data_IF_585414398553
#
_entry.id   IF_585414398553
#
_cell.length_a   1.000
_cell.length_b   1.000
_cell.length_c   1.000
_cell.angle_alpha   90.00
_cell.angle_beta   90.00
_cell.angle_gamma   90.00
#
_symmetry.space_group_name_H-M   'P 1'
#
loop_
_entity.id
_entity.type
_entity.pdbx_description
1 polymer ?
#
# COMPACT_ATOMS: atom_id res chain seq x y z
N UNK A 1 50.62 -85.96 -13.48
CA UNK A 1 49.87 -85.52 -12.00
C UNK A 1 50.01 -84.39 -11.49
N UNK A 2 48.81 -83.58 -11.13
CA UNK A 2 48.85 -82.59 -10.19
C UNK A 2 50.06 -82.83 -8.90
N UNK A 3 50.75 -81.39 -8.27
CA UNK A 3 49.81 -80.92 -7.20
C UNK A 3 50.84 -79.21 -7.52
N UNK A 4 49.68 -78.24 -7.45
CA UNK A 4 49.99 -76.51 -6.91
C UNK A 4 49.87 -76.45 -5.51
N UNK A 5 50.98 -75.79 -4.84
CA UNK A 5 50.77 -75.25 -3.77
C UNK A 5 50.28 -73.43 -3.72
N UNK A 6 49.57 -73.20 -2.85
CA UNK A 6 48.48 -72.35 -2.80
C UNK A 6 49.13 -71.34 -2.01
N UNK A 7 49.83 -69.57 -2.30
CA UNK A 7 49.66 -68.79 -2.18
C UNK A 7 48.85 -67.77 -1.12
N UNK A 8 48.74 -67.34 -0.25
CA UNK A 8 48.80 -65.89 0.57
C UNK A 8 47.40 -65.44 0.74
N UNK A 9 46.72 -65.74 1.99
CA UNK A 9 45.91 -64.26 2.02
C UNK A 9 46.95 -63.05 2.11
N UNK A 10 46.38 -61.79 1.71
CA UNK A 10 45.95 -60.06 2.61
C UNK A 10 44.38 -59.63 1.85
N UNK A 11 43.22 -59.43 3.02
CA UNK A 11 42.32 -59.09 2.52
C UNK A 11 42.29 -57.93 3.48
N UNK A 12 42.42 -57.06 3.48
CA UNK A 12 42.27 -55.63 4.52
C UNK A 12 42.97 -54.52 4.34
N UNK A 13 42.48 -53.37 4.15
CA UNK A 13 43.32 -51.89 4.34
C UNK A 13 42.79 -51.03 2.91
N UNK A 14 42.19 -51.63 1.90
CA UNK A 14 41.27 -51.23 0.78
C UNK A 14 40.31 -50.38 0.87
N UNK A 15 39.17 -50.06 1.53
CA UNK A 15 37.86 -49.90 1.96
C UNK A 15 37.76 -48.16 2.83
N UNK A 16 38.48 -48.33 3.55
CA UNK A 16 38.17 -47.12 5.06
C UNK A 16 38.21 -45.67 4.38
N UNK A 17 39.26 -45.99 3.09
CA UNK A 17 39.73 -44.60 2.33
C UNK A 17 38.70 -43.81 1.54
N UNK A 18 38.29 -44.68 0.63
CA UNK A 18 37.03 -43.76 -0.10
C UNK A 18 35.85 -44.00 0.54
N UNK A 19 35.25 -44.00 1.29
CA UNK A 19 34.24 -43.50 2.22
C UNK A 19 34.26 -42.33 2.77
N UNK A 20 35.88 -42.13 3.13
CA UNK A 20 35.79 -40.61 3.75
C UNK A 20 35.95 -39.31 2.44
N UNK A 21 36.16 -39.92 1.49
CA UNK A 21 36.60 -39.17 0.37
C UNK A 21 34.70 -38.54 -0.04
N UNK A 22 33.88 -39.44 -0.42
CA UNK A 22 32.50 -39.13 -0.75
C UNK A 22 31.91 -37.96 0.30
N UNK A 23 32.16 -38.08 1.81
CA UNK A 23 31.56 -37.67 2.46
C UNK A 23 32.27 -36.07 2.93
N UNK A 24 33.36 -36.31 2.08
CA UNK A 24 33.66 -34.49 1.72
C UNK A 24 33.26 -33.88 0.55
N UNK A 25 32.50 -34.19 -0.35
CA UNK A 25 31.55 -33.84 -1.42
C UNK A 25 30.52 -33.51 -1.10
N UNK A 26 29.75 -34.22 -0.04
CA UNK A 26 28.18 -34.40 0.10
C UNK A 26 28.32 -32.96 1.21
N UNK A 27 28.99 -31.97 1.67
CA UNK A 27 28.38 -31.07 2.34
C UNK A 27 28.58 -29.81 1.68
N UNK A 28 28.93 -30.01 0.63
CA UNK A 28 29.18 -28.44 -0.04
C UNK A 28 27.54 -28.18 -1.01
N UNK A 29 27.11 -28.73 -1.30
CA UNK A 29 26.18 -28.45 -1.81
C UNK A 29 24.44 -28.04 -1.27
N UNK A 30 25.04 -27.31 0.17
CA UNK A 30 24.06 -26.97 1.42
C UNK A 30 24.33 -25.44 1.42
N UNK A 31 25.06 -24.55 0.69
CA UNK A 31 25.89 -23.22 0.54
C UNK A 31 25.27 -22.00 -0.32
N UNK A 32 24.55 -22.67 -1.23
CA UNK A 32 24.16 -21.99 -2.26
C UNK A 32 22.64 -22.31 -2.53
N UNK A 33 21.73 -21.96 -1.68
CA UNK A 33 20.61 -21.46 -1.44
C UNK A 33 20.87 -19.78 -2.56
N UNK A 34 20.92 -19.79 -3.37
CA UNK A 34 20.63 -18.13 -3.81
C UNK A 34 19.59 -17.53 -3.31
N UNK A 35 19.36 -16.93 -2.61
CA UNK A 35 18.65 -15.81 -2.05
C UNK A 35 18.61 -15.08 -3.32
N UNK A 36 17.37 -15.61 -3.37
CA UNK A 36 16.77 -14.53 -4.94
C UNK A 36 16.78 -12.98 -4.48
N UNK A 37 17.91 -12.21 -4.94
CA UNK A 37 17.95 -10.83 -4.35
C UNK A 37 16.79 -10.41 -4.61
N UNK A 38 16.80 -9.86 -3.77
CA UNK A 38 15.57 -8.67 -3.70
C UNK A 38 15.23 -8.03 -4.88
N UNK A 39 14.24 -7.33 -5.98
CA UNK A 39 14.14 -6.96 -6.70
C UNK A 39 14.55 -5.46 -6.41
N UNK A 40 15.43 -4.66 -7.18
CA UNK A 40 15.37 -3.32 -7.55
C UNK A 40 13.87 -2.55 -7.02
N UNK A 41 14.03 -1.44 -6.24
CA UNK A 41 12.88 -0.54 -6.44
C UNK A 41 11.79 -0.49 -7.40
N UNK A 42 13.00 -0.03 -8.64
CA UNK A 42 11.77 0.47 -9.77
C UNK A 42 11.04 -0.80 -10.72
N UNK A 43 12.17 -2.40 -10.35
CA UNK A 43 11.74 -2.92 -10.58
C UNK A 43 10.32 -4.09 -9.96
N UNK A 44 10.29 -3.78 -8.92
CA UNK A 44 9.43 -4.32 -7.92
C UNK A 44 8.08 -3.04 -7.95
N UNK A 45 8.17 -2.27 -7.97
CA UNK A 45 7.51 -0.91 -8.21
C UNK A 45 7.40 0.02 -9.13
N UNK A 46 6.97 -0.47 -10.41
CA UNK A 46 7.54 0.26 -11.22
C UNK A 46 6.65 1.53 -11.63
N UNK A 47 6.43 2.49 -12.34
CA UNK A 47 6.28 4.21 -12.09
C UNK A 47 4.67 3.69 -13.22
N UNK A 48 3.77 4.51 -11.92
CA UNK A 48 2.34 4.42 -12.79
C UNK A 48 2.86 5.09 -14.45
N UNK A 49 3.58 5.71 -14.66
CA UNK A 49 3.75 6.11 -16.18
C UNK A 49 3.93 4.68 -17.04
N UNK A 50 4.44 3.86 -16.28
CA UNK A 50 4.11 2.27 -17.30
C UNK A 50 2.48 2.28 -17.59
N UNK A 51 2.03 2.06 -17.02
CA UNK A 51 0.53 1.44 -16.64
C UNK A 51 -0.15 2.87 -17.28
N UNK A 52 0.09 4.03 -17.23
CA UNK A 52 -0.68 5.02 -18.54
C UNK A 52 -0.77 4.51 -19.98
N UNK A 53 0.02 3.46 -20.09
CA UNK A 53 -0.17 3.15 -21.71
C UNK A 53 -0.96 1.94 -22.15
N UNK A 54 -1.42 1.43 -21.38
CA UNK A 54 -2.49 0.70 -21.36
C UNK A 54 -3.73 0.95 -20.58
N UNK A 55 -3.59 1.91 -19.07
CA UNK A 55 -4.69 2.33 -18.71
C UNK A 55 -4.68 4.01 -18.21
N UNK A 56 -5.27 3.89 -19.51
CA UNK A 56 -4.95 5.60 -19.83
C UNK A 56 -6.04 6.62 -19.14
N UNK A 57 -7.30 6.03 -18.63
CA UNK A 57 -8.52 7.00 -18.33
C UNK A 57 -7.93 6.42 -16.86
N UNK A 58 -7.61 5.42 -15.87
CA UNK A 58 -7.80 5.35 -15.15
C UNK A 58 -6.55 5.90 -14.52
N UNK A 59 -5.56 5.85 -15.52
CA UNK A 59 -3.99 6.79 -14.63
C UNK A 59 -4.64 8.55 -14.76
N UNK A 60 -5.39 8.96 -15.38
CA UNK A 60 -5.75 10.56 -15.78
C UNK A 60 -6.87 10.59 -14.22
N UNK A 61 -7.77 9.51 -14.25
CA UNK A 61 -8.32 9.99 -12.64
C UNK A 61 -7.07 10.03 -11.49
N UNK A 62 -6.09 8.68 -11.68
CA UNK A 62 -5.04 8.83 -10.16
C UNK A 62 -4.05 9.94 -10.55
N UNK A 63 -3.92 10.38 -11.56
CA UNK A 63 -2.93 11.19 -11.64
C UNK A 63 -3.32 12.97 -10.90
N UNK A 64 -4.33 13.14 -11.36
CA UNK A 64 -5.32 14.32 -10.53
C UNK A 64 -6.15 14.04 -8.85
N UNK A 65 -5.81 12.97 -8.99
CA UNK A 65 -6.17 12.70 -7.19
C UNK A 65 -5.24 13.03 -6.10
N UNK A 66 -5.79 13.00 -4.44
CA UNK A 66 -5.06 13.67 -3.75
C UNK A 66 -3.79 12.41 -3.41
N UNK A 67 -3.85 10.79 -4.17
CA UNK A 67 -3.09 9.49 -3.60
C UNK A 67 -1.96 10.10 -4.74
N UNK A 68 -2.27 10.71 -5.80
CA UNK A 68 -0.75 10.87 -6.50
C UNK A 68 0.35 11.97 -5.82
N UNK A 69 -0.61 12.67 -5.13
CA UNK A 69 -0.03 14.56 -5.14
C UNK A 69 0.53 13.48 -3.51
N UNK A 70 0.50 12.93 -3.18
CA UNK A 70 0.96 12.23 -1.22
C UNK A 70 2.51 12.51 -0.81
N UNK A 71 3.20 12.85 -2.06
CA UNK A 71 4.50 13.22 -1.53
C UNK A 71 4.81 14.81 -2.19
N UNK A 72 4.23 15.04 -2.65
CA UNK A 72 4.04 15.85 -3.89
C UNK A 72 4.04 17.66 -3.02
N UNK A 73 3.17 17.60 -1.84
CA UNK A 73 2.75 18.80 -1.94
C UNK A 73 3.63 19.69 -0.87
N UNK A 74 3.82 21.20 -0.49
CA UNK A 74 4.62 21.52 0.12
C UNK A 74 4.54 21.65 1.92
N UNK A 75 3.42 21.86 1.92
CA UNK A 75 2.93 21.85 3.21
C UNK A 75 2.75 19.77 3.93
N UNK A 76 2.93 18.63 2.95
CA UNK A 76 3.40 17.58 3.53
C UNK A 76 5.26 17.56 3.54
N UNK A 77 6.40 18.49 2.95
CA UNK A 77 7.80 18.88 2.62
C UNK A 77 8.00 19.35 4.52
N UNK A 78 6.49 20.20 4.82
CA UNK A 78 6.64 21.39 5.75
C UNK A 78 6.22 20.21 7.25
N UNK A 79 5.72 19.37 6.53
CA UNK A 79 5.82 18.24 7.76
C UNK A 79 6.49 17.40 8.24
N UNK A 80 7.06 16.99 7.27
CA UNK A 80 8.14 15.79 7.00
C UNK A 80 9.33 16.69 8.00
N UNK A 81 9.30 17.99 7.20
CA UNK A 81 10.85 18.40 8.46
C UNK A 81 10.48 18.80 9.32
N UNK A 82 9.35 18.90 10.20
CA UNK A 82 9.28 19.20 11.15
C UNK A 82 9.24 17.90 12.45
N UNK A 83 8.81 16.72 11.46
CA UNK A 83 9.01 15.30 12.43
C UNK A 83 10.50 14.97 11.93
N UNK A 84 10.97 15.18 10.87
CA UNK A 84 13.09 14.40 11.16
C UNK A 84 13.43 15.63 12.26
N UNK A 85 13.14 16.79 12.32
CA UNK A 85 13.56 17.17 13.64
C UNK A 85 12.94 16.91 15.08
N UNK A 86 12.21 16.37 14.82
CA UNK A 86 11.54 15.79 16.06
C UNK A 86 12.49 14.41 16.92
N UNK A 87 12.39 14.03 17.97
CA UNK A 87 12.72 12.77 18.70
C UNK A 87 12.64 11.38 17.89
N UNK A 88 11.43 11.20 17.30
CA UNK A 88 10.45 10.63 16.44
C UNK A 88 11.27 10.28 14.69
N UNK A 89 11.90 11.22 14.43
CA UNK A 89 11.90 11.23 13.00
C UNK A 89 13.83 10.89 12.63
N UNK A 90 13.86 10.17 13.69
CA UNK A 90 14.94 8.55 13.68
C UNK A 90 14.67 7.69 12.66
N UNK A 91 12.72 7.30 12.28
CA UNK A 91 12.07 6.62 11.74
C UNK A 91 11.69 7.27 10.46
N UNK A 92 13.10 7.82 9.89
CA UNK A 92 12.61 8.30 8.36
C UNK A 92 11.73 7.89 7.40
N UNK A 93 11.44 6.44 7.56
CA UNK A 93 10.48 5.77 6.76
C UNK A 93 8.95 6.01 7.13
N UNK A 94 8.50 6.93 8.13
CA UNK A 94 7.34 6.64 9.22
C UNK A 94 6.44 7.48 8.20
N UNK A 95 6.83 8.01 7.73
CA UNK A 95 5.59 8.94 7.01
C UNK A 95 5.42 8.47 5.89
N UNK A 96 6.56 7.62 4.65
CA UNK A 96 6.41 7.03 3.82
C UNK A 96 5.82 5.67 4.07
N UNK A 97 5.41 5.33 4.82
CA UNK A 97 4.69 3.96 5.28
C UNK A 97 3.27 3.98 5.03
N UNK A 98 2.64 5.34 4.80
CA UNK A 98 0.98 5.67 3.96
C UNK A 98 1.26 6.65 2.90
N UNK A 99 2.48 7.41 2.44
CA UNK A 99 2.35 8.68 1.26
C UNK A 99 3.22 8.02 0.55
N UNK A 100 4.12 7.00 0.39
CA UNK A 100 4.75 6.18 -0.55
C UNK A 100 5.04 4.97 0.12
N UNK A 101 4.56 3.65 0.15
CA UNK A 101 4.44 2.65 1.09
C UNK A 101 5.01 1.45 0.75
N UNK A 102 5.33 1.92 -0.42
CA UNK A 102 6.57 0.47 -1.15
C UNK A 102 7.70 0.75 -0.15
N UNK A 103 8.18 1.92 0.36
CA UNK A 103 9.44 2.12 1.61
C UNK A 103 9.25 0.90 2.57
N UNK A 104 7.97 0.24 2.72
CA UNK A 104 7.71 -0.68 3.67
C UNK A 104 8.57 -2.04 3.32
N UNK A 105 8.63 -2.23 1.93
CA UNK A 105 9.49 -3.29 1.08
C UNK A 105 11.26 -2.73 0.90
N UNK A 106 11.35 -1.63 0.94
CA UNK A 106 12.94 -1.15 1.22
C UNK A 106 13.04 0.08 2.31
N UNK A 107 12.57 -0.50 3.32
CA UNK A 107 13.10 0.40 4.40
C UNK A 107 14.61 0.93 4.56
N UNK A 108 15.58 0.07 4.23
CA UNK A 108 17.05 1.04 3.80
C UNK A 108 17.11 1.95 3.33
N UNK A 109 16.51 2.28 2.02
CA UNK A 109 15.85 3.28 1.21
C UNK A 109 15.56 4.60 1.62
N UNK A 110 14.62 4.64 2.85
CA UNK A 110 14.02 5.77 3.05
C UNK A 110 14.89 6.74 3.29
N UNK A 111 15.89 7.00 3.22
CA UNK A 111 16.23 8.59 2.80
C UNK A 111 16.49 8.74 1.04
N UNK A 112 16.50 8.13 0.02
CA UNK A 112 16.17 8.35 -0.67
C UNK A 112 14.64 8.77 -0.94
N UNK A 113 13.72 8.44 -0.24
CA UNK A 113 11.90 8.52 -0.34
C UNK A 113 12.06 10.05 0.62
N UNK A 114 12.92 10.54 1.34
CA UNK A 114 13.29 11.97 2.20
C UNK A 114 13.48 12.97 0.65
N UNK A 115 14.53 12.57 0.38
CA UNK A 115 15.22 13.41 -0.69
C UNK A 115 14.68 13.79 -2.02
N UNK A 116 14.07 12.74 -2.62
CA UNK A 116 13.10 13.10 -3.25
C UNK A 116 11.69 13.96 -3.03
N UNK A 117 10.80 13.16 -2.00
CA UNK A 117 10.06 14.18 -1.48
C UNK A 117 10.58 15.66 -1.28
N UNK A 118 11.74 16.15 -0.84
CA UNK A 118 12.45 17.52 -0.76
C UNK A 118 12.30 17.92 -1.73
N UNK A 119 12.57 17.68 -2.79
CA UNK A 119 13.23 18.13 -4.22
C UNK A 119 11.66 19.09 -4.58
N UNK A 120 10.73 18.88 -4.34
CA UNK A 120 9.70 19.35 -4.34
C UNK A 120 8.92 18.94 -5.94
N UNK A 121 9.60 17.61 -6.76
CA UNK A 121 9.37 16.90 -8.01
C UNK A 121 10.04 15.75 -8.08
N UNK A 122 9.63 14.96 -6.82
CA UNK A 122 9.77 13.56 -7.32
C UNK A 122 9.48 12.84 -7.75
N UNK A 123 10.63 12.17 -8.63
CA UNK A 123 10.74 11.21 -9.63
C UNK A 123 9.75 10.03 -9.24
N UNK A 124 9.93 9.80 -7.84
CA UNK A 124 8.89 8.01 -7.00
C UNK A 124 7.72 8.48 -6.89
N UNK A 125 6.77 7.31 -7.63
CA UNK A 125 5.48 7.18 -7.12
C UNK A 125 5.06 7.36 -5.53
N UNK A 126 4.07 8.48 -5.11
CA UNK A 126 3.48 8.32 -4.15
C UNK A 126 2.90 7.15 -3.79
N UNK A 127 1.27 7.53 -3.28
CA UNK A 127 0.37 6.45 -3.20
C UNK A 127 0.10 5.98 -4.92
N UNK A 128 0.26 4.99 -6.07
CA UNK A 128 -0.19 4.51 -7.20
C UNK A 128 -0.32 3.34 -7.16
N UNK A 129 -0.13 2.98 -8.67
CA UNK A 129 -0.80 1.89 -9.52
C UNK A 129 -0.49 0.49 -8.36
N UNK A 130 1.36 0.61 -8.37
CA UNK A 130 1.72 -0.69 -8.02
C UNK A 130 1.52 -0.89 -6.12
N UNK A 131 1.44 0.15 -5.36
CA UNK A 131 1.79 0.35 -4.01
C UNK A 131 -0.06 -0.21 -4.00
N UNK A 132 -1.12 -0.34 -4.25
CA UNK A 132 -2.03 -0.82 -4.52
C UNK A 132 -2.19 -2.08 -4.75
N UNK A 133 -1.40 -1.80 -5.99
CA UNK A 133 -2.19 -3.72 -6.82
C UNK A 133 -1.34 -4.30 -6.56
N UNK A 134 -0.05 -4.21 -5.84
CA UNK A 134 0.47 -5.26 -5.70
C UNK A 134 0.11 -6.05 -4.06
N UNK A 135 -0.65 -5.27 -3.53
CA UNK A 135 -1.37 -6.08 -2.01
C UNK A 135 -1.88 -6.93 -2.09
N UNK A 136 -1.66 -8.30 -1.50
CA UNK A 136 -2.00 -9.62 -1.84
C UNK A 136 -3.02 -10.34 -0.65
N UNK A 137 -2.46 -9.07 0.56
CA UNK A 137 -3.38 -9.25 2.21
C UNK A 137 -2.92 -7.90 2.76
N UNK A 138 -4.09 -7.63 3.80
CA UNK A 138 -3.85 -6.94 4.70
C UNK A 138 -3.63 -7.66 6.29
N UNK A 139 -3.04 -7.27 7.04
CA UNK A 139 -2.78 -8.14 8.41
C UNK A 139 -3.74 -7.34 9.29
N UNK A 140 -4.80 -7.72 9.61
CA UNK A 140 -5.45 -6.64 10.59
C UNK A 140 -5.27 -6.52 12.05
N UNK A 141 -4.73 -8.24 12.31
CA UNK A 141 -3.33 -8.04 13.41
C UNK A 141 -2.93 -6.90 14.34
N UNK A 142 -2.28 -6.16 13.17
CA UNK A 142 -1.57 -5.41 13.26
C UNK A 142 -1.86 -3.89 13.43
N UNK A 143 -1.31 -2.77 14.28
CA UNK A 143 -1.48 -1.87 14.31
C UNK A 143 -0.73 -0.89 14.04
N UNK A 144 -0.81 0.19 13.03
CA UNK A 144 -2.06 0.02 12.14
C UNK A 144 -2.04 -0.99 11.11
N UNK A 145 -2.74 -1.68 10.44
CA UNK A 145 -2.79 -2.53 9.56
C UNK A 145 -2.01 -2.82 8.75
N UNK A 146 -1.25 -3.75 8.40
CA UNK A 146 0.26 -4.00 7.47
C UNK A 146 -0.28 -4.59 6.08
N UNK A 147 0.14 -4.46 4.96
CA UNK A 147 -0.31 -4.94 3.86
C UNK A 147 0.89 -5.89 3.83
N UNK A 148 0.79 -7.17 2.68
CA UNK A 148 1.85 -7.80 2.20
C UNK A 148 1.80 -7.72 0.81
N UNK A 149 2.73 -7.51 -0.17
CA UNK A 149 2.91 -7.18 -1.09
C UNK A 149 3.44 -8.74 -2.26
N UNK A 150 2.82 -8.68 -3.11
CA UNK A 150 3.31 -9.52 -4.06
C UNK A 150 4.53 -9.17 -4.66
N UNK A 151 5.70 -9.34 -4.63
CA UNK A 151 6.81 -8.90 -5.53
C UNK A 151 7.41 -10.23 -6.25
N UNK A 152 7.87 -9.78 -7.48
CA UNK A 152 8.54 -10.56 -8.47
C UNK A 152 7.84 -11.48 -9.15
N UNK A 153 6.72 -11.47 -8.66
CA UNK A 153 5.44 -12.47 -10.11
C UNK A 153 5.12 -11.61 -11.41
N UNK A 154 5.14 -10.21 -11.02
CA UNK A 154 4.13 -9.46 -12.41
C UNK A 154 2.92 -9.56 -11.94
N UNK A 155 2.46 -10.30 -11.01
CA UNK A 155 1.29 -10.19 -10.58
C UNK A 155 0.23 -8.96 -9.98
N UNK A 156 -0.49 -8.02 -10.65
CA UNK A 156 -1.28 -7.18 -10.42
C UNK A 156 -2.71 -8.29 -9.89
N UNK A 157 -3.50 -7.28 -8.86
CA UNK A 157 -4.64 -7.83 -8.57
C UNK A 157 -5.60 -7.03 -8.61
N UNK A 158 -7.30 -7.40 -8.62
CA UNK A 158 -8.41 -6.13 -8.54
C UNK A 158 -9.49 -7.21 -8.53
N UNK A 159 -10.39 -6.44 -8.25
CA UNK A 159 -12.05 -6.61 -8.00
C UNK A 159 -12.32 -7.82 -9.42
N UNK A 160 -12.10 -7.92 -10.53
CA UNK A 160 -12.20 -8.72 -12.01
C UNK A 160 -11.74 -9.97 -12.28
N UNK A 161 -13.12 -11.27 -12.02
CA UNK A 161 -12.91 -12.63 -12.35
C UNK A 161 -12.78 -12.31 -13.72
N UNK A 162 -13.07 -11.56 -14.61
CA UNK A 162 -12.90 -11.66 -15.90
C UNK A 162 -11.92 -10.49 -16.62
N UNK A 163 -10.62 -10.66 -16.14
CA UNK A 163 -9.64 -9.65 -16.51
C UNK A 163 -8.89 -10.45 -17.85
N UNK A 164 -8.53 -9.47 -18.71
CA UNK A 164 -7.82 -9.85 -20.00
C UNK A 164 -6.42 -10.24 -19.85
N UNK A 165 -5.98 -10.96 -20.80
CA UNK A 165 -4.74 -11.59 -20.55
C UNK A 165 -4.04 -10.84 -21.27
N UNK A 166 -2.92 -10.59 -21.46
CA UNK A 166 -1.60 -9.43 -21.62
C UNK A 166 -0.31 -10.12 -21.70
N UNK A 167 0.21 -9.45 -22.18
CA UNK A 167 1.73 -9.88 -21.50
C UNK A 167 2.49 -8.95 -20.65
N UNK A 168 2.79 -7.88 -20.75
CA UNK A 168 2.66 -6.96 -19.48
C UNK A 168 2.91 -7.01 -18.19
N UNK A 169 1.89 -7.92 -17.34
CA UNK A 169 1.63 -8.45 -16.45
C UNK A 169 1.13 -9.04 -16.01
N UNK A 170 0.42 -10.32 -15.07
CA UNK A 170 -0.41 -11.13 -14.80
C UNK A 170 -1.57 -10.42 -14.19
N UNK A 171 -2.48 -11.14 -14.21
CA UNK A 171 -3.85 -10.50 -13.74
C UNK A 171 -4.68 -11.49 -12.35
N UNK A 172 -4.98 -10.75 -11.24
CA UNK A 172 -5.49 -12.13 -10.67
C UNK A 172 -6.99 -11.18 -9.72
N UNK A 173 -8.00 -11.84 -9.91
CA UNK A 173 -9.12 -11.47 -9.16
C UNK A 173 -8.80 -11.69 -7.58
N UNK A 174 -8.88 -11.16 -6.74
CA UNK A 174 -8.86 -10.57 -5.38
C UNK A 174 -9.94 -10.02 -4.82
N UNK A 175 -11.00 -10.28 -3.52
CA UNK A 175 -11.94 -9.71 -2.99
C UNK A 175 -11.56 -8.78 -1.92
N UNK A 176 -10.23 -8.30 -1.57
CA UNK A 176 -9.92 -7.68 -1.06
C UNK A 176 -9.76 -6.17 -1.84
N UNK A 177 -9.68 -6.09 -2.77
CA UNK A 177 -10.06 -4.85 -3.56
C UNK A 177 -11.51 -4.69 -3.55
N UNK A 178 -12.18 -5.17 -3.00
CA UNK A 178 -13.97 -4.63 -2.78
C UNK A 178 -14.15 -4.58 -1.34
N UNK A 179 -12.68 -4.28 -0.33
CA UNK A 179 -12.94 -4.00 1.15
C UNK A 179 -12.52 -3.11 1.51
N UNK A 180 -13.04 -2.30 2.47
CA UNK A 180 -12.21 -1.21 3.42
C UNK A 180 -10.90 -1.56 3.90
N UNK A 181 -10.23 -3.00 3.94
CA UNK A 181 -9.39 -3.20 4.22
C UNK A 181 -7.90 -2.89 3.66
N UNK A 182 -8.03 -2.66 1.98
CA UNK A 182 -7.69 -2.22 1.39
C UNK A 182 -7.21 -1.04 1.86
N UNK A 183 -7.84 -0.10 2.23
CA UNK A 183 -7.78 1.59 2.84
C UNK A 183 -7.02 1.74 4.15
N UNK A 184 -7.53 0.26 5.00
CA UNK A 184 -7.39 0.71 6.27
C UNK A 184 -6.17 0.77 6.47
N UNK A 185 -4.96 -0.14 5.70
CA UNK A 185 -3.51 0.32 6.26
C UNK A 185 -2.77 1.22 5.88
N UNK A 186 -3.65 2.85 5.70
CA UNK A 186 -3.16 3.54 6.27
C UNK A 186 -3.93 5.00 6.39
N UNK A 187 -5.25 4.75 6.33
CA UNK A 187 -6.42 4.99 6.83
C UNK A 187 -6.81 5.42 8.55
N UNK A 188 -6.74 3.97 9.02
CA UNK A 188 -6.88 3.53 10.53
C UNK A 188 -6.68 4.47 11.43
N UNK A 189 -5.01 4.25 11.46
CA UNK A 189 -3.99 5.27 12.19
C UNK A 189 -3.12 5.49 12.20
N UNK A 190 -2.85 6.59 12.90
CA UNK A 190 -1.12 7.27 12.71
C UNK A 190 -0.12 6.72 13.94
N UNK A 191 1.06 6.40 13.67
CA UNK A 191 1.36 5.44 14.81
C UNK A 191 1.78 6.47 15.87
N UNK A 192 1.64 6.45 17.05
CA UNK A 192 1.36 7.04 18.43
C UNK A 192 3.21 7.82 18.76
N UNK A 193 4.54 7.05 17.96
CA UNK A 193 5.65 7.48 18.53
C UNK A 193 5.80 9.24 17.28
N UNK A 194 4.39 9.65 16.65
CA UNK A 194 4.62 10.42 15.70
C UNK A 194 4.47 11.83 16.23
N UNK A 195 3.20 11.57 17.76
CA UNK A 195 3.12 13.00 18.74
C UNK A 195 2.00 13.96 17.48
N UNK A 196 1.41 13.61 16.49
CA UNK A 196 0.91 14.65 15.39
C UNK A 196 -0.79 14.65 15.78
N UNK A 197 -0.68 14.51 17.25
CA UNK A 197 -2.21 15.04 17.77
C UNK A 197 -2.82 14.24 19.23
N UNK A 198 -3.85 14.42 19.43
CA UNK A 198 -4.58 13.88 20.79
C UNK A 198 -5.06 12.83 20.49
N UNK A 199 -5.48 12.28 19.12
CA UNK A 199 -5.95 11.03 18.54
C UNK A 199 -5.13 10.52 17.59
N UNK A 200 -4.64 9.20 17.43
CA UNK A 200 -4.11 8.64 16.48
C UNK A 200 -4.91 7.54 15.46
N UNK A 201 -6.21 7.81 15.97
CA UNK A 201 -7.75 6.95 15.22
C UNK A 201 -8.42 8.01 14.64
N UNK A 202 -8.15 7.73 13.03
CA UNK A 202 -8.44 8.36 12.45
C UNK A 202 -9.87 8.47 11.87
N UNK A 203 -10.43 7.55 11.74
CA UNK A 203 -11.90 7.01 11.81
C UNK A 203 -12.80 7.12 12.36
N UNK A 204 -12.24 6.64 14.13
CA UNK A 204 -13.43 7.33 15.23
C UNK A 204 -14.37 6.21 14.86
N UNK A 205 -16.12 6.60 15.64
CA UNK A 205 -16.67 4.91 15.56
C UNK A 205 -17.08 4.71 13.75
N UNK A 206 -16.25 4.82 13.16
CA UNK A 206 -16.70 4.02 11.54
C UNK A 206 -16.71 2.63 10.88
N UNK A 207 -16.36 1.82 11.92
CA UNK A 207 -16.37 0.44 12.24
C UNK A 207 -17.95 -0.02 12.88
N UNK A 208 -18.80 0.49 14.14
CA UNK A 208 -19.69 0.79 14.15
C UNK A 208 -21.21 1.62 13.42
N UNK A 209 -20.31 2.33 12.59
CA UNK A 209 -21.65 2.78 11.83
C UNK A 209 -22.58 2.20 11.03
N UNK A 210 -24.20 2.91 10.90
CA UNK A 210 -24.86 2.65 9.87
C UNK A 210 -24.45 2.00 8.44
N UNK A 211 -23.33 3.06 7.94
CA UNK A 211 -22.80 2.24 6.33
C UNK A 211 -22.13 1.35 6.65
N UNK A 212 -21.52 1.01 7.38
CA UNK A 212 -20.55 -0.20 7.39
C UNK A 212 -21.60 -1.74 8.10
N UNK A 213 -22.71 -1.67 8.60
CA UNK A 213 -22.98 -2.64 8.87
C UNK A 213 -23.92 -2.80 7.67
N UNK A 214 -24.28 -1.68 6.64
CA UNK A 214 -25.44 -1.85 6.16
C UNK A 214 -24.23 -2.67 4.77
N UNK A 215 -22.91 -3.00 5.28
CA UNK A 215 -22.11 -3.69 3.98
C UNK A 215 -21.61 -2.58 3.02
N UNK A 216 -21.45 -1.41 3.19
CA UNK A 216 -20.96 0.07 2.47
C UNK A 216 -19.27 0.23 2.50
N UNK A 217 -18.41 -0.17 1.89
CA UNK A 217 -17.15 -0.02 1.85
C UNK A 217 -16.59 1.00 1.48
N UNK A 218 -15.24 1.87 1.77
CA UNK A 218 -15.02 2.50 1.92
C UNK A 218 -14.47 3.10 0.37
N UNK A 219 -14.52 2.23 -0.75
CA UNK A 219 -14.78 2.17 -1.82
C UNK A 219 -16.04 2.83 -2.63
N UNK A 220 -17.57 2.34 -2.20
CA UNK A 220 -18.72 3.51 -2.16
C UNK A 220 -18.57 4.67 -2.31
N UNK A 221 -18.10 5.62 -1.98
CA UNK A 221 -18.01 6.72 -1.68
C UNK A 221 -16.48 7.29 -2.29
N UNK A 222 -15.20 6.89 -2.11
CA UNK A 222 -14.35 7.03 -2.23
C UNK A 222 -13.71 6.64 -3.99
N UNK A 223 -14.51 5.48 -4.09
CA UNK A 223 -13.99 5.01 -5.72
C UNK A 223 -15.22 4.60 -6.48
N UNK A 224 -15.90 5.69 -6.61
CA UNK A 224 -17.36 5.81 -7.11
C UNK A 224 -17.48 4.68 -8.71
N UNK A 225 -18.35 3.91 -8.65
CA UNK A 225 -18.90 2.84 -9.92
C UNK A 225 -19.03 3.72 -10.58
N UNK A 226 -18.52 3.61 -12.34
CA UNK A 226 -18.68 4.25 -13.25
C UNK A 226 -18.73 3.27 -14.69
N UNK A 227 -19.11 3.65 -15.36
CA UNK A 227 -18.71 2.48 -16.80
C UNK A 227 -17.76 2.75 -17.95
N UNK A 228 -16.71 2.53 -17.90
CA UNK A 228 -15.86 2.59 -18.96
C UNK A 228 -14.86 1.31 -19.10
N UNK A 229 -13.78 2.05 -19.88
CA UNK A 229 -12.95 0.52 -20.77
C UNK A 229 -11.83 0.45 -19.32
N UNK A 230 -11.65 -0.81 -18.69
CA UNK A 230 -10.13 -0.73 -17.65
C UNK A 230 -8.73 -0.73 -18.20
N UNK A 231 -8.66 -0.81 -19.61
CA UNK A 231 -7.47 -0.68 -20.59
C UNK A 231 -8.10 -0.63 -21.98
N UNK A 232 -7.07 0.17 -22.36
CA UNK A 232 -7.57 0.68 -23.60
C UNK A 232 -7.86 -0.25 -24.68
N UNK A 233 -9.11 -0.40 -25.49
CA UNK A 233 -9.34 -1.40 -26.25
C UNK A 233 -10.53 -2.30 -25.55
N UNK A 234 -10.43 -2.06 -24.02
CA UNK A 234 -11.17 -3.51 -23.30
C UNK A 234 -12.60 -3.02 -23.78
N UNK A 235 -13.56 -4.15 -23.72
CA UNK A 235 -14.98 -4.34 -23.00
C UNK A 235 -15.09 -3.29 -21.83
N UNK A 236 -15.76 -2.14 -22.16
CA UNK A 236 -17.04 -1.15 -20.92
C UNK A 236 -17.19 -2.51 -20.39
N UNK A 237 -17.04 -1.83 -19.06
CA UNK A 237 -17.75 -2.40 -17.73
C UNK A 237 -18.06 -1.56 -16.75
N UNK A 238 -18.69 -1.78 -15.57
CA UNK A 238 -18.11 -1.45 -14.45
C UNK A 238 -16.85 -1.11 -13.82
N UNK A 239 -16.59 0.15 -13.88
CA UNK A 239 -15.16 0.46 -13.34
C UNK A 239 -15.22 0.91 -11.71
N UNK A 240 -13.96 1.28 -11.20
CA UNK A 240 -13.81 1.84 -9.81
C UNK A 240 -13.29 2.86 -10.47
N UNK A 241 -14.00 4.31 -10.03
CA UNK A 241 -13.48 5.58 -10.14
C UNK A 241 -11.78 5.87 -9.02
N UNK A 242 -10.99 6.45 -10.08
CA UNK A 242 -9.87 6.69 -9.08
C UNK A 242 -9.43 8.10 -8.80
N UNK A 243 -10.25 8.85 -9.00
CA UNK A 243 -10.00 10.37 -8.36
C UNK A 243 -9.96 10.58 -6.98
N UNK A 244 -10.51 9.23 -6.22
CA UNK A 244 -10.30 9.32 -4.70
C UNK A 244 -11.15 10.69 -4.52
N UNK A 245 -12.44 11.08 -4.43
CA UNK A 245 -13.33 12.03 -4.13
C UNK A 245 -13.08 12.29 -2.68
N UNK A 246 -13.14 13.52 -2.22
CA UNK A 246 -13.20 13.57 -0.55
C UNK A 246 -13.17 14.82 0.02
N UNK A 247 -11.79 15.43 0.17
CA UNK A 247 -11.54 17.00 0.33
C UNK A 247 -12.14 18.50 -0.33
N UNK A 248 -12.08 18.17 -1.40
CA UNK A 248 -12.57 18.64 -2.61
C UNK A 248 -13.76 18.27 -3.08
N UNK A 249 -14.69 19.43 -3.72
CA UNK A 249 -16.00 19.18 -4.64
C UNK A 249 -16.70 18.83 -3.83
N UNK A 250 -17.94 17.70 -4.62
CA UNK A 250 -19.68 17.97 -4.50
C UNK A 250 -19.32 16.88 -3.28
N UNK A 251 -18.55 15.93 -3.22
CA UNK A 251 -18.32 14.75 -1.66
C UNK A 251 -18.29 16.24 -0.29
N UNK A 252 -17.34 16.53 -0.44
CA UNK A 252 -16.91 17.41 0.84
C UNK A 252 -18.06 18.54 0.62
N UNK A 253 -18.86 19.07 0.29
CA UNK A 253 -20.28 19.73 0.16
C UNK A 253 -20.93 19.08 0.89
N UNK A 254 -21.22 17.98 0.50
CA UNK A 254 -22.52 16.86 1.09
C UNK A 254 -21.89 16.14 2.17
N UNK A 255 -20.83 16.20 2.90
CA UNK A 255 -20.26 15.60 3.95
C UNK A 255 -21.18 16.40 5.43
N UNK A 256 -21.73 17.16 5.29
CA UNK A 256 -22.45 17.58 6.39
C UNK A 256 -23.31 18.86 6.44
N UNK A 257 -24.34 18.79 7.01
CA UNK A 257 -25.54 19.60 6.91
C UNK A 257 -25.34 20.63 7.96
N UNK A 258 -25.69 21.94 7.64
CA UNK A 258 -25.50 23.28 8.44
C UNK A 258 -27.03 23.49 9.22
N UNK A 259 -27.76 23.67 10.12
CA UNK A 259 -28.92 23.98 10.19
C UNK A 259 -28.65 25.79 11.03
N UNK A 260 -29.06 26.83 10.62
CA UNK A 260 -28.61 27.80 11.47
C UNK A 260 -30.03 28.41 11.96
N UNK A 261 -30.61 28.98 13.22
CA UNK A 261 -31.63 29.39 13.66
C UNK A 261 -30.99 30.44 14.46
N UNK A 262 -32.26 31.66 14.34
CA UNK A 262 -31.90 32.93 14.79
C UNK A 262 -33.15 33.20 15.57
N UNK A 263 -32.28 34.04 16.91
CA UNK A 263 -33.24 34.53 17.73
C UNK A 263 -33.20 36.11 18.21
N UNK A 264 -33.85 36.70 17.67
CA UNK A 264 -33.64 38.08 18.66
C UNK A 264 -34.79 38.67 19.65
N UNK A 265 -34.21 39.06 20.76
CA UNK A 265 -34.75 39.60 21.61
C UNK A 265 -34.36 41.09 22.13
N UNK A 266 -34.55 41.68 21.85
CA UNK A 266 -34.56 43.44 22.14
C UNK A 266 -33.02 43.78 21.35
N UNK A 267 -32.26 44.13 21.98
CA UNK A 267 -30.90 44.13 21.27
C UNK A 267 -30.09 43.38 21.74
N UNK A 268 -30.23 41.83 21.73
CA UNK A 268 -29.14 40.74 21.43
C UNK A 268 -29.68 39.81 20.49
N UNK A 269 -29.32 39.37 19.99
CA UNK A 269 -29.18 38.60 19.07
C UNK A 269 -28.69 36.98 19.55
N UNK A 270 -29.20 35.74 19.82
CA UNK A 270 -28.40 34.55 19.63
C UNK A 270 -28.72 33.17 18.26
N UNK A 271 -27.86 33.25 18.10
CA UNK A 271 -27.37 32.33 17.13
C UNK A 271 -27.40 31.17 17.17
N UNK A 272 -28.28 29.91 16.90
CA UNK A 272 -27.83 28.72 17.19
C UNK A 272 -27.41 27.93 15.60
N UNK A 273 -26.38 27.39 15.72
CA UNK A 273 -25.91 26.56 14.74
C UNK A 273 -25.46 25.34 15.02
N UNK A 274 -26.31 24.60 14.13
CA UNK A 274 -26.16 22.69 14.30
C UNK A 274 -25.31 22.37 13.38
N UNK A 275 -24.77 21.70 13.58
CA UNK A 275 -23.61 20.86 12.80
C UNK A 275 -23.77 19.47 12.53
N UNK A 276 -24.67 18.35 11.56
CA UNK A 276 -24.46 17.33 11.69
C UNK A 276 -23.45 16.72 10.17
N UNK A 277 -22.88 15.94 10.64
CA UNK A 277 -21.90 14.85 10.19
C UNK A 277 -23.22 14.08 9.09
N UNK A 278 -22.55 13.76 8.13
CA UNK A 278 -23.31 13.07 7.12
C UNK A 278 -22.63 11.55 6.72
N UNK A 279 -21.09 11.79 7.09
CA UNK A 279 -20.39 10.51 6.89
C UNK A 279 -20.33 9.87 7.92
N UNK A 280 -19.64 8.33 7.97
CA UNK A 280 -20.22 7.81 8.99
C UNK A 280 -18.47 7.44 9.81
N UNK A 281 -18.18 8.23 9.17
CA UNK A 281 -16.42 8.12 9.91
C UNK A 281 -16.23 9.93 10.56
N UNK A 282 -15.02 9.99 11.19
CA UNK A 282 -14.84 11.39 11.88
C UNK A 282 -14.81 12.57 10.88
N UNK A 283 -15.27 13.68 11.24
CA UNK A 283 -15.08 14.82 9.87
C UNK A 283 -14.47 16.03 10.63
N UNK A 284 -13.97 16.79 9.78
CA UNK A 284 -12.60 16.27 9.14
C UNK A 284 -11.81 14.86 9.39
N UNK A 285 -11.57 13.61 8.70
CA UNK A 285 -11.19 12.64 9.11
C UNK A 285 -9.28 12.96 9.40
N UNK A 286 -8.85 13.48 8.02
CA UNK A 286 -7.69 13.50 7.78
C UNK A 286 -6.76 14.60 8.95
N UNK A 287 -5.47 14.03 8.87
CA UNK A 287 -4.71 14.98 9.97
C UNK A 287 -4.11 16.45 9.14
N UNK A 288 -3.84 17.07 9.50
CA UNK A 288 -3.53 18.34 8.86
C UNK A 288 -2.59 18.63 7.86
N UNK A 289 -1.55 17.37 8.19
CA UNK A 289 -0.38 17.60 7.27
C UNK A 289 -0.96 16.99 5.96
N UNK A 290 -2.02 16.03 6.04
CA UNK A 290 -2.68 15.37 4.63
C UNK A 290 -3.91 16.60 4.00
N UNK A 291 -4.14 17.65 4.78
CA UNK A 291 -5.27 18.32 4.18
C UNK A 291 -4.75 19.47 3.37
N UNK A 292 -3.48 19.87 3.12
CA UNK A 292 -2.71 20.93 2.09
C UNK A 292 -2.35 20.42 0.76
#
# INVERSE_FOLDING_TARGET
MMVRQSIGAKLGIGIVLVAAFVLSYGLNEGLYAQDASKPTLEKAFPSSSKCKRCHERVFEEWETSPLSRSIHSPAFRASLDAFLQSPAGKDKGLCFRCHAPHVREFPEQAQLFVDQAKSGDPSLDGVACAQCHLIKQVDRTKQPPEPKYELGSKTLYGPYKDFVQNLAHQSMELGLFQKSDLCLNCHQSVPSAANLGKSNDLLGSWDQSKAVKSGKECQTCHMPEQVGESANGEKKRKTANHTFPGRIGKLRQEAAKLDVQTKIEGDKTMVTVKVQSLVPHSLPTTHPAWAT
#
